data_IF_816545432853
#
_entry.id   IF_816545432853
#
_cell.length_a   1.000
_cell.length_b   1.000
_cell.length_c   1.000
_cell.angle_alpha   90.00
_cell.angle_beta   90.00
_cell.angle_gamma   90.00
#
_symmetry.space_group_name_H-M   'P 1'
#
loop_
_entity.id
_entity.type
_entity.pdbx_description
1 polymer ?
#
# COMPACT_ATOMS: atom_id res chain seq x y z
N UNK A 1 -65.66 -23.32 -19.06
CA UNK A 1 -64.93 -23.75 -19.56
C UNK A 1 -63.32 -23.79 -19.36
N UNK A 2 -62.67 -24.57 -18.79
CA UNK A 2 -62.12 -25.96 -18.79
C UNK A 2 -61.25 -25.84 -20.13
N UNK A 3 -60.10 -25.89 -19.72
CA UNK A 3 -59.38 -27.23 -19.95
C UNK A 3 -57.65 -27.07 -19.85
N UNK A 4 -56.98 -27.61 -19.07
CA UNK A 4 -56.47 -28.57 -18.79
C UNK A 4 -55.76 -29.15 -20.21
N UNK A 5 -54.14 -29.56 -20.07
CA UNK A 5 -53.71 -30.66 -19.49
C UNK A 5 -52.29 -30.98 -20.34
N UNK A 6 -51.21 -31.73 -19.12
CA UNK A 6 -50.45 -32.65 -19.18
C UNK A 6 -48.88 -32.60 -19.87
N UNK A 7 -47.97 -32.65 -19.81
CA UNK A 7 -47.28 -33.24 -18.17
C UNK A 7 -46.27 -34.17 -18.72
N UNK A 8 -45.81 -34.71 -17.56
CA UNK A 8 -44.83 -36.27 -17.47
C UNK A 8 -42.83 -36.18 -17.26
N UNK A 9 -42.18 -36.42 -16.72
CA UNK A 9 -42.46 -37.51 -16.17
C UNK A 9 -40.51 -37.99 -15.41
N UNK A 10 -40.90 -38.00 -13.68
CA UNK A 10 -39.49 -38.82 -13.34
C UNK A 10 -40.00 -40.09 -13.51
N UNK A 11 -39.27 -41.14 -13.35
CA UNK A 11 -37.83 -41.17 -12.35
C UNK A 11 -37.03 -42.96 -12.38
N UNK A 12 -35.75 -43.12 -12.26
CA UNK A 12 -35.40 -43.02 -10.54
C UNK A 12 -34.29 -43.65 -9.95
N UNK A 13 -34.20 -43.41 -8.58
CA UNK A 13 -32.83 -43.76 -8.18
C UNK A 13 -31.77 -44.78 -7.75
N UNK A 14 -30.72 -44.46 -7.15
CA UNK A 14 -30.23 -45.72 -7.01
C UNK A 14 -29.23 -45.47 -5.42
N UNK A 15 -29.96 -46.19 -4.26
CA UNK A 15 -29.46 -46.58 -3.30
C UNK A 15 -28.00 -47.35 -3.67
N UNK A 16 -26.94 -47.08 -2.38
CA UNK A 16 -25.92 -48.24 -2.64
C UNK A 16 -25.44 -48.05 -1.04
N UNK A 17 -25.51 -48.88 0.11
CA UNK A 17 -25.13 -49.19 1.15
C UNK A 17 -23.49 -49.44 1.24
N UNK A 18 -22.87 -49.06 2.91
CA UNK A 18 -21.82 -48.73 3.50
C UNK A 18 -21.05 -50.53 3.56
N UNK A 19 -19.97 -50.94 3.73
CA UNK A 19 -19.87 -51.29 5.47
C UNK A 19 -18.78 -50.37 6.44
N UNK A 20 -19.44 -50.88 7.87
CA UNK A 20 -18.59 -50.64 9.45
C UNK A 20 -17.00 -50.85 9.22
N UNK A 21 -16.35 -50.40 9.88
CA UNK A 21 -15.39 -51.12 10.52
C UNK A 21 -14.45 -50.47 11.66
N UNK A 22 -14.94 -50.40 13.37
CA UNK A 22 -13.74 -49.98 13.93
C UNK A 22 -13.64 -51.36 14.74
N UNK A 23 -12.90 -51.25 15.59
CA UNK A 23 -11.53 -50.59 15.74
C UNK A 23 -10.09 -50.81 16.12
N UNK A 24 -9.29 -50.12 16.86
CA UNK A 24 -7.92 -50.83 17.95
C UNK A 24 -6.47 -50.44 17.16
N UNK A 25 -5.61 -49.88 18.26
CA UNK A 25 -4.36 -50.28 18.37
C UNK A 25 -3.31 -48.91 18.31
N UNK A 26 -3.61 -48.32 19.28
CA UNK A 26 -2.17 -47.01 20.00
C UNK A 26 -1.60 -47.02 20.80
N UNK A 27 -0.88 -47.95 21.42
CA UNK A 27 0.27 -48.02 22.49
C UNK A 27 1.42 -48.63 22.54
N UNK A 28 2.44 -47.82 22.98
CA UNK A 28 4.00 -48.37 22.96
C UNK A 28 4.79 -48.08 22.07
N UNK A 29 6.35 -47.10 22.12
CA UNK A 29 7.02 -46.77 22.63
C UNK A 29 8.36 -47.68 22.77
N UNK A 30 9.60 -46.90 22.71
CA UNK A 30 11.32 -47.30 22.73
C UNK A 30 11.71 -46.86 20.95
N UNK A 31 12.71 -46.42 20.94
CA UNK A 31 13.86 -46.13 21.85
C UNK A 31 14.88 -45.33 20.64
N UNK A 32 15.39 -44.09 21.33
CA UNK A 32 16.99 -44.23 21.50
C UNK A 32 18.05 -45.01 20.28
N UNK A 33 18.66 -43.58 19.71
CA UNK A 33 19.87 -43.90 19.29
C UNK A 33 20.20 -42.78 18.42
N UNK A 34 20.75 -41.76 19.04
CA UNK A 34 22.68 -41.82 18.82
C UNK A 34 23.08 -41.41 17.55
N UNK A 35 23.46 -39.72 17.55
CA UNK A 35 24.28 -39.52 16.42
C UNK A 35 25.22 -39.52 16.52
N UNK A 36 26.34 -39.77 15.37
CA UNK A 36 27.51 -38.86 15.45
C UNK A 36 26.98 -38.05 13.84
N UNK A 37 28.44 -36.89 13.75
CA UNK A 37 29.52 -36.46 14.51
C UNK A 37 30.19 -35.65 13.57
N UNK A 38 31.19 -34.22 14.31
CA UNK A 38 31.18 -33.35 13.49
C UNK A 38 32.91 -33.50 13.43
N UNK A 39 33.65 -33.58 11.96
CA UNK A 39 35.15 -33.37 12.40
C UNK A 39 35.55 -31.67 11.73
N UNK A 40 36.22 -31.01 12.32
CA UNK A 40 37.44 -29.75 12.72
C UNK A 40 38.24 -30.08 11.98
N UNK A 41 38.94 -29.29 11.04
CA UNK A 41 40.30 -29.36 10.52
C UNK A 41 40.46 -27.88 9.35
N UNK A 42 40.82 -27.44 9.33
CA UNK A 42 42.23 -26.49 10.35
C UNK A 42 43.69 -26.68 9.05
N UNK A 43 44.02 -25.43 8.96
CA UNK A 43 45.63 -25.03 8.46
C UNK A 43 45.28 -24.18 7.35
N UNK A 44 45.89 -22.56 7.12
CA UNK A 44 47.22 -22.10 7.35
C UNK A 44 47.92 -22.03 6.01
N UNK A 45 48.56 -20.50 5.60
CA UNK A 45 49.89 -20.43 5.24
C UNK A 45 50.00 -19.89 3.58
N UNK A 46 50.41 -18.36 3.90
CA UNK A 46 51.58 -18.06 3.16
C UNK A 46 51.47 -17.07 1.48
N UNK A 47 52.04 -15.77 1.71
CA UNK A 47 51.42 -14.94 0.12
C UNK A 47 52.14 -14.47 -0.39
N UNK A 48 52.16 -14.28 -1.58
CA UNK A 48 53.13 -13.43 -1.78
C UNK A 48 52.37 -11.83 -3.16
N UNK A 49 53.52 -11.23 -2.76
CA UNK A 49 53.34 -9.68 -3.69
C UNK A 49 52.89 -9.93 -4.93
N UNK A 50 51.83 -8.87 -5.42
CA UNK A 50 52.15 -7.52 -6.17
C UNK A 50 51.64 -7.94 -7.63
N UNK A 51 50.76 -7.42 -8.15
CA UNK A 51 51.06 -6.83 -9.55
C UNK A 51 49.97 -5.57 -9.41
N UNK A 52 49.84 -4.54 -9.43
CA UNK A 52 48.83 -3.04 -9.68
C UNK A 52 48.57 -3.18 -11.34
N UNK A 53 47.00 -3.41 -10.84
CA UNK A 53 46.16 -2.76 -11.77
C UNK A 53 44.64 -2.70 -11.84
N UNK A 54 44.26 -1.20 -12.20
CA UNK A 54 43.05 -0.76 -12.66
C UNK A 54 42.07 -0.38 -11.98
N UNK A 55 41.68 0.34 -11.40
CA UNK A 55 40.60 1.33 -10.52
C UNK A 55 39.19 0.81 -11.16
N UNK A 56 38.15 0.00 -10.19
CA UNK A 56 37.14 -0.48 -10.59
C UNK A 56 36.58 -0.09 -8.66
N UNK A 57 35.80 1.17 -8.84
CA UNK A 57 35.42 1.16 -7.48
C UNK A 57 34.12 0.35 -7.34
N UNK A 58 34.12 -0.25 -6.16
CA UNK A 58 33.37 -2.15 -5.87
C UNK A 58 31.73 -1.12 -5.57
N UNK A 59 31.31 -1.68 -6.59
CA UNK A 59 29.54 -1.78 -6.32
C UNK A 59 29.28 -2.91 -5.48
N UNK A 60 28.99 -2.44 -3.88
CA UNK A 60 28.85 -3.58 -3.53
C UNK A 60 27.66 -4.62 -3.78
N UNK A 61 28.22 -5.73 -4.19
CA UNK A 61 27.24 -6.59 -4.72
C UNK A 61 26.15 -6.70 -3.51
N UNK A 62 24.88 -6.24 -4.11
CA UNK A 62 23.65 -6.43 -3.07
C UNK A 62 23.84 -8.18 -2.80
N UNK A 63 23.86 -8.38 -1.15
CA UNK A 63 23.45 -10.04 -0.67
C UNK A 63 22.70 -10.53 -1.78
N UNK A 64 22.95 -11.38 -2.66
CA UNK A 64 21.97 -12.58 -3.25
C UNK A 64 21.93 -13.40 -2.56
N UNK A 65 21.00 -12.92 -1.14
CA UNK A 65 20.99 -14.64 -0.44
C UNK A 65 20.41 -15.30 -1.22
N UNK A 66 20.78 -16.52 -1.42
CA UNK A 66 20.26 -17.52 -2.73
C UNK A 66 18.67 -17.63 -2.20
N UNK A 67 17.46 -17.29 -3.61
CA UNK A 67 16.50 -17.48 -3.29
C UNK A 67 16.22 -18.97 -3.04
N UNK A 68 15.87 -18.78 -1.82
CA UNK A 68 15.56 -20.75 -1.50
C UNK A 68 14.67 -21.26 -2.34
N UNK A 69 14.67 -21.77 -3.19
CA UNK A 69 14.19 -22.48 -4.19
C UNK A 69 12.71 -23.36 -3.75
N UNK A 70 11.76 -22.10 -4.06
CA UNK A 70 10.52 -22.70 -3.11
C UNK A 70 10.10 -24.25 -4.09
N UNK A 71 9.29 -25.13 -3.30
CA UNK A 71 9.00 -26.31 -3.73
C UNK A 71 8.87 -26.47 -5.24
N UNK A 72 9.12 -27.20 -5.90
CA UNK A 72 8.47 -27.60 -7.57
C UNK A 72 6.95 -27.23 -7.64
N UNK A 73 5.92 -26.76 -7.78
CA UNK A 73 4.72 -26.72 -8.03
C UNK A 73 4.05 -27.85 -9.10
N UNK A 74 3.15 -28.55 -8.39
CA UNK A 74 2.72 -29.55 -9.80
C UNK A 74 1.19 -28.92 -10.57
N UNK A 75 1.88 -29.18 -11.92
CA UNK A 75 0.97 -29.15 -12.63
C UNK A 75 -0.74 -28.81 -12.26
N UNK A 76 -1.09 -29.45 -11.41
CA UNK A 76 -2.49 -29.50 -10.93
C UNK A 76 -2.63 -28.72 -10.05
N UNK A 77 -1.44 -27.91 -8.89
CA UNK A 77 -1.74 -26.99 -8.22
C UNK A 77 -1.42 -25.66 -9.07
N UNK A 78 -0.66 -25.62 -9.92
CA UNK A 78 -0.73 -24.42 -11.36
C UNK A 78 -1.91 -24.20 -11.46
N UNK A 79 -2.78 -25.47 -11.97
CA UNK A 79 -4.06 -24.88 -12.52
C UNK A 79 -5.23 -24.92 -11.86
N UNK A 80 -5.01 -25.25 -10.22
CA UNK A 80 -6.13 -24.80 -9.83
C UNK A 80 -6.00 -23.16 -9.12
N UNK A 81 -5.06 -22.88 -8.94
CA UNK A 81 -4.38 -21.29 -9.00
C UNK A 81 -4.74 -20.73 -10.32
N UNK A 82 -4.05 -21.04 -11.39
CA UNK A 82 -5.03 -20.52 -12.65
C UNK A 82 -6.51 -19.97 -12.68
N UNK A 83 -7.30 -21.33 -12.15
CA UNK A 83 -8.50 -21.22 -12.42
C UNK A 83 -9.35 -20.57 -11.10
N UNK A 84 -8.91 -20.32 -9.93
CA UNK A 84 -9.12 -19.84 -9.08
C UNK A 84 -8.99 -17.85 -9.35
N UNK A 85 -7.82 -18.20 -10.04
CA UNK A 85 -7.65 -16.17 -10.71
C UNK A 85 -8.49 -16.12 -11.78
N UNK A 86 -9.18 -16.98 -12.35
CA UNK A 86 -9.78 -16.71 -14.01
C UNK A 86 -11.23 -16.58 -13.69
N UNK A 87 -11.48 -15.61 -12.24
CA UNK A 87 -12.74 -15.21 -12.45
C UNK A 87 -12.78 -13.43 -11.49
N UNK A 88 -13.51 -12.62 -12.23
CA UNK A 88 -13.30 -11.27 -11.66
C UNK A 88 -13.21 -10.87 -10.51
N UNK A 89 -14.09 -11.07 -9.65
CA UNK A 89 -14.39 -10.98 -8.60
C UNK A 89 -13.00 -11.32 -7.29
N UNK A 90 -13.03 -12.76 -7.60
CA UNK A 90 -11.43 -13.22 -7.12
C UNK A 90 -10.05 -12.43 -7.32
N UNK A 91 -10.00 -12.39 -8.43
CA UNK A 91 -8.48 -11.32 -9.04
C UNK A 91 -9.20 -10.32 -8.54
N UNK A 92 -10.03 -9.44 -8.26
CA UNK A 92 -10.43 -8.65 -7.32
C UNK A 92 -10.15 -8.49 -5.97
N UNK A 93 -10.23 -9.38 -5.35
CA UNK A 93 -10.03 -10.08 -4.25
C UNK A 93 -8.39 -9.96 -3.95
N UNK A 94 -8.09 -10.80 -4.77
CA UNK A 94 -6.11 -10.90 -5.22
C UNK A 94 -5.98 -9.99 -4.97
N UNK A 95 -5.60 -9.02 -5.85
CA UNK A 95 -5.13 -7.76 -5.81
C UNK A 95 -5.64 -6.50 -4.71
N UNK A 96 -6.50 -6.31 -4.17
CA UNK A 96 -6.68 -5.84 -2.77
C UNK A 96 -6.03 -6.14 -1.74
N UNK A 97 -5.16 -7.92 -1.62
CA UNK A 97 -4.74 -8.35 -0.79
C UNK A 97 -3.73 -8.42 -1.21
N UNK A 98 -2.87 -8.17 -2.39
CA UNK A 98 -1.41 -7.93 -2.85
C UNK A 98 -1.20 -6.66 -2.04
N UNK A 99 -1.92 -5.53 -2.20
CA UNK A 99 -1.90 -4.31 -1.85
C UNK A 99 -1.87 -3.99 -0.75
N UNK A 100 -2.64 -4.95 0.54
CA UNK A 100 -2.21 -5.03 1.80
C UNK A 100 -1.46 -6.34 2.44
N UNK A 101 -0.87 -6.47 1.34
CA UNK A 101 0.25 -7.75 1.67
C UNK A 101 1.60 -6.96 2.89
N UNK A 102 2.07 -7.43 3.78
CA UNK A 102 1.62 -8.44 4.55
C UNK A 102 0.37 -8.48 5.36
N UNK A 103 -0.15 -7.52 5.74
CA UNK A 103 -1.07 -7.34 7.04
C UNK A 103 -2.13 -7.81 6.62
N UNK A 104 -3.01 -7.77 5.51
CA UNK A 104 -4.28 -8.66 5.17
C UNK A 104 -5.38 -7.76 5.29
N UNK A 105 -6.43 -8.21 4.78
CA UNK A 105 -7.54 -7.38 5.32
C UNK A 105 -8.93 -8.38 5.82
N UNK A 106 -9.80 -7.56 6.76
CA UNK A 106 -10.75 -8.52 7.14
C UNK A 106 -11.49 -9.34 6.38
N UNK A 107 -12.61 -10.08 5.99
CA UNK A 107 -13.95 -10.06 5.07
C UNK A 107 -14.88 -8.88 5.27
N UNK A 108 -15.62 -7.88 6.20
CA UNK A 108 -16.39 -6.82 6.09
C UNK A 108 -15.25 -5.85 5.08
N UNK A 109 -14.07 -5.75 5.33
CA UNK A 109 -13.52 -4.54 3.98
C UNK A 109 -13.58 -4.87 2.76
N UNK A 110 -12.73 -6.46 3.23
CA UNK A 110 -13.09 -6.58 1.51
C UNK A 110 -14.20 -6.77 0.34
N UNK A 111 -15.22 -6.87 1.43
CA UNK A 111 -16.78 -6.78 0.78
C UNK A 111 -17.25 -5.39 0.51
N UNK A 112 -17.20 -4.46 1.09
CA UNK A 112 -17.40 -3.02 1.10
C UNK A 112 -16.47 -2.75 0.09
N UNK A 113 -15.05 -2.78 -0.27
CA UNK A 113 -14.33 -2.22 -1.68
C UNK A 113 -14.80 -2.94 -2.43
N UNK A 114 -15.34 -4.42 -2.83
CA UNK A 114 -15.49 -4.75 -4.08
C UNK A 114 -17.09 -4.70 -4.07
N UNK A 115 -17.75 -3.98 -3.60
CA UNK A 115 -19.61 -3.78 -3.12
C UNK A 115 -20.13 -5.20 -3.32
N UNK A 116 -19.12 -6.52 -2.89
CA UNK A 116 -20.07 -7.70 -2.68
C UNK A 116 -20.64 -8.14 -1.79
N UNK A 117 -21.92 -8.72 -1.75
CA UNK A 117 -22.52 -9.68 -0.75
C UNK A 117 -21.49 -10.27 0.20
N UNK A 118 -21.43 -10.09 1.37
CA UNK A 118 -20.91 -11.37 2.27
C UNK A 118 -20.71 -12.91 2.24
N UNK A 119 -22.07 -12.91 1.53
CA UNK A 119 -22.11 -14.35 1.24
C UNK A 119 -21.19 -14.76 -0.24
N UNK A 120 -20.75 -14.24 -1.46
CA UNK A 120 -20.39 -13.81 -2.56
C UNK A 120 -19.19 -14.04 -2.35
N UNK A 121 -18.80 -12.72 -1.51
CA UNK A 121 -17.24 -13.10 -0.83
C UNK A 121 -16.50 -13.81 0.03
N UNK A 122 -17.38 -14.75 0.75
CA UNK A 122 -16.96 -15.92 1.31
C UNK A 122 -16.75 -17.01 0.36
N UNK A 123 -17.82 -17.42 -0.62
CA UNK A 123 -17.61 -17.99 -1.71
C UNK A 123 -16.02 -17.84 -2.38
N UNK A 124 -15.74 -16.94 -2.71
CA UNK A 124 -14.81 -16.51 -3.63
C UNK A 124 -13.35 -16.80 -2.35
N UNK A 125 -13.77 -15.97 -1.47
CA UNK A 125 -12.20 -16.35 -0.35
C UNK A 125 -12.38 -17.76 -0.09
N UNK A 126 -13.08 -18.89 -0.12
CA UNK A 126 -13.31 -20.11 -0.07
C UNK A 126 -12.28 -20.70 -1.05
N UNK A 127 -12.61 -20.27 -2.37
CA UNK A 127 -11.92 -20.72 -3.39
C UNK A 127 -10.93 -20.76 -3.89
N UNK A 128 -10.16 -18.67 -3.20
CA UNK A 128 -8.96 -18.86 -3.20
C UNK A 128 -8.02 -19.26 -2.37
N UNK A 129 -8.50 -19.96 -1.18
CA UNK A 129 -7.85 -20.10 -0.28
C UNK A 129 -7.51 -21.89 -0.66
N UNK A 130 -8.79 -22.23 -0.76
CA UNK A 130 -8.49 -23.85 -1.71
C UNK A 130 -7.35 -23.83 -2.96
N UNK A 131 -7.54 -22.76 -3.74
CA UNK A 131 -6.04 -22.96 -4.54
C UNK A 131 -4.50 -22.26 -3.50
N UNK A 132 -4.93 -22.29 -2.63
CA UNK A 132 -3.49 -22.09 -1.77
C UNK A 132 -3.23 -20.38 -1.57
N UNK A 133 -3.96 -19.53 -2.51
CA UNK A 133 -3.60 -18.05 -2.84
C UNK A 133 -3.44 -17.46 -1.51
N UNK A 134 -4.32 -17.46 -1.04
CA UNK A 134 -5.49 -17.02 0.20
C UNK A 134 -5.21 -17.97 1.71
N UNK A 135 -4.63 -17.38 2.51
CA UNK A 135 -4.95 -17.86 3.85
C UNK A 135 -5.38 -17.10 4.55
N UNK A 136 -6.45 -17.67 5.65
CA UNK A 136 -6.80 -16.92 7.18
C UNK A 136 -6.76 -16.69 8.26
N UNK A 137 -6.25 -15.66 9.02
CA UNK A 137 -5.90 -15.76 10.48
C UNK A 137 -6.92 -14.89 11.27
N UNK A 138 -7.21 -15.35 12.05
CA UNK A 138 -8.28 -15.14 13.09
C UNK A 138 -7.19 -13.92 14.15
N UNK A 139 -7.65 -12.32 14.31
CA UNK A 139 -7.21 -11.79 14.61
C UNK A 139 -8.28 -11.55 15.63
N UNK A 140 -8.56 -11.84 16.96
CA UNK A 140 -9.64 -11.22 17.64
C UNK A 140 -11.10 -11.92 17.35
N UNK A 141 -11.59 -11.19 17.07
CA UNK A 141 -13.25 -10.96 16.85
C UNK A 141 -13.55 -11.25 15.28
N UNK A 142 -12.24 -10.59 14.11
CA UNK A 142 -12.23 -10.50 12.82
C UNK A 142 -11.47 -12.20 12.19
N UNK A 143 -12.07 -12.49 11.06
CA UNK A 143 -10.89 -13.19 10.37
C UNK A 143 -10.14 -12.16 9.01
N UNK A 144 -8.84 -12.03 9.53
CA UNK A 144 -7.92 -11.53 8.03
C UNK A 144 -7.52 -12.27 7.42
N UNK A 145 -7.58 -12.39 6.26
CA UNK A 145 -7.35 -12.84 5.04
C UNK A 145 -6.12 -11.80 4.36
N UNK A 146 -5.15 -13.00 4.26
CA UNK A 146 -3.73 -12.49 3.48
C UNK A 146 -3.22 -12.93 2.26
N UNK A 147 -2.52 -12.48 1.25
CA UNK A 147 -1.93 -13.33 0.21
C UNK A 147 -0.80 -14.44 1.05
N UNK A 148 -0.77 -15.60 0.25
CA UNK A 148 0.29 -16.77 0.85
C UNK A 148 1.15 -16.01 -0.99
N UNK A 149 2.23 -15.24 -0.18
CA UNK A 149 3.52 -14.78 -1.30
C UNK A 149 4.00 -16.13 -1.68
N UNK A 150 4.35 -17.31 -1.09
CA UNK A 150 5.23 -18.32 -1.24
C UNK A 150 4.39 -18.60 -2.79
N UNK A 151 3.17 -19.39 -2.41
CA UNK A 151 2.19 -19.96 -3.36
C UNK A 151 2.34 -19.06 -4.73
N UNK A 152 2.19 -17.89 -4.53
CA UNK A 152 2.26 -17.11 -5.65
C UNK A 152 3.36 -16.77 -6.45
N UNK A 153 5.22 -16.91 -6.01
CA UNK A 153 6.45 -17.09 -6.34
C UNK A 153 6.50 -18.35 -6.93
N UNK A 154 6.43 -19.72 -6.41
CA UNK A 154 5.99 -20.71 -7.23
C UNK A 154 5.27 -20.54 -8.45
N UNK A 155 4.29 -19.86 -8.43
CA UNK A 155 3.31 -19.95 -9.81
C UNK A 155 3.78 -19.69 -10.70
N UNK A 156 4.38 -18.16 -10.59
CA UNK A 156 5.46 -17.19 -11.47
C UNK A 156 6.41 -17.91 -11.51
N UNK A 157 7.08 -18.95 -10.98
CA UNK A 157 8.24 -19.64 -11.03
C UNK A 157 7.69 -21.04 -12.28
N UNK A 158 6.65 -21.66 -12.11
CA UNK A 158 6.18 -22.69 -12.94
C UNK A 158 6.12 -22.10 -14.22
N UNK A 159 5.18 -20.94 -14.59
CA UNK A 159 4.88 -20.93 -15.56
C UNK A 159 6.36 -19.75 -16.48
N UNK A 160 7.23 -19.70 -15.81
CA UNK A 160 8.62 -19.16 -16.45
C UNK A 160 9.45 -20.32 -16.68
N UNK A 161 9.75 -21.12 -15.70
CA UNK A 161 10.64 -22.47 -15.77
C UNK A 161 9.97 -24.07 -16.12
N UNK A 162 9.17 -23.92 -16.00
CA UNK A 162 8.72 -25.51 -15.84
C UNK A 162 7.88 -25.57 -17.12
N UNK A 163 6.61 -24.72 -17.53
CA UNK A 163 5.68 -24.61 -18.34
C UNK A 163 6.60 -24.23 -19.66
N UNK A 164 7.69 -22.82 -19.61
CA UNK A 164 8.25 -22.27 -20.52
C UNK A 164 10.00 -23.06 -20.85
N UNK A 165 9.84 -23.61 -20.14
CA UNK A 165 11.28 -24.00 -20.28
C UNK A 165 12.47 -23.43 -20.02
N UNK A 166 12.35 -22.08 -19.62
CA UNK A 166 13.41 -21.30 -18.86
C UNK A 166 13.63 -20.44 -20.75
N UNK A 167 12.56 -19.88 -21.32
CA UNK A 167 12.47 -19.18 -22.56
C UNK A 167 12.72 -17.81 -21.80
N UNK A 168 13.71 -16.95 -21.24
CA UNK A 168 13.89 -15.90 -21.34
C UNK A 168 13.42 -14.63 -22.36
N UNK A 169 12.79 -14.75 -23.21
CA UNK A 169 12.14 -14.50 -24.36
C UNK A 169 10.52 -13.94 -23.93
N UNK A 170 10.18 -15.18 -23.67
CA UNK A 170 8.89 -15.21 -22.98
C UNK A 170 8.59 -14.72 -21.85
N UNK A 171 9.28 -14.38 -21.06
CA UNK A 171 8.88 -13.50 -19.81
C UNK A 171 10.24 -12.45 -19.90
N UNK A 172 11.12 -12.09 -20.33
CA UNK A 172 11.84 -11.08 -20.54
C UNK A 172 12.32 -10.80 -19.25
N UNK A 173 13.18 -9.51 -18.84
CA UNK A 173 12.93 -8.56 -18.26
C UNK A 173 12.00 -8.34 -17.66
N UNK A 174 10.64 -9.00 -17.66
CA UNK A 174 9.11 -8.49 -16.90
C UNK A 174 9.59 -7.82 -15.29
N UNK A 175 10.25 -7.95 -14.88
CA UNK A 175 10.77 -6.98 -13.54
C UNK A 175 11.37 -5.82 -13.82
N UNK A 176 12.19 -5.96 -15.00
CA UNK A 176 12.75 -4.42 -15.63
C UNK A 176 12.04 -3.34 -16.09
N UNK A 177 10.46 -3.99 -16.87
CA UNK A 177 9.95 -3.59 -17.40
C UNK A 177 8.53 -3.14 -16.42
N UNK A 178 8.06 -3.77 -15.42
CA UNK A 178 7.37 -3.52 -14.18
C UNK A 178 8.35 -2.21 -13.75
N UNK A 179 9.48 -2.06 -13.27
CA UNK A 179 10.35 -0.76 -12.52
C UNK A 179 10.69 0.12 -13.47
N UNK A 180 10.78 -0.20 -14.84
CA UNK A 180 10.91 1.03 -15.84
C UNK A 180 9.31 1.41 -15.76
N UNK A 181 8.10 0.94 -15.52
CA UNK A 181 6.79 1.69 -15.54
C UNK A 181 6.35 2.58 -14.37
N UNK A 182 6.99 1.47 -13.42
CA UNK A 182 6.94 2.15 -12.21
C UNK A 182 7.74 3.58 -11.94
N UNK A 183 8.96 3.04 -12.52
CA UNK A 183 10.08 4.49 -12.61
C UNK A 183 9.61 6.22 -13.27
N UNK A 184 8.75 5.61 -14.61
CA UNK A 184 7.92 6.64 -15.26
C UNK A 184 6.54 7.03 -14.85
N UNK A 185 5.76 5.95 -14.29
CA UNK A 185 4.86 6.49 -13.31
C UNK A 185 5.19 7.70 -12.30
N UNK A 186 6.32 6.95 -11.40
CA UNK A 186 6.99 8.00 -10.33
C UNK A 186 7.58 9.22 -11.31
N UNK A 187 8.30 9.30 -12.10
CA UNK A 187 8.37 10.43 -12.61
C UNK A 187 7.18 11.94 -13.14
N UNK A 188 6.13 11.13 -13.28
CA UNK A 188 5.25 12.06 -14.21
C UNK A 188 4.30 12.19 -12.31
N UNK A 189 3.95 11.45 -11.97
CA UNK A 189 3.44 11.82 -9.95
C UNK A 189 4.24 12.66 -9.47
N UNK A 190 3.49 14.34 -9.37
CA UNK A 190 4.17 15.16 -7.97
C UNK A 190 4.14 14.39 -6.60
N UNK A 191 4.99 14.55 -6.43
CA UNK A 191 4.99 14.12 -4.49
C UNK A 191 4.01 14.66 -3.89
N UNK A 192 3.28 14.36 -3.03
CA UNK A 192 2.09 14.49 -2.50
C UNK A 192 2.38 15.37 -1.27
N UNK A 193 1.69 16.12 -0.84
CA UNK A 193 1.80 16.30 0.53
C UNK A 193 0.67 16.68 1.27
N UNK A 194 0.81 16.64 2.62
CA UNK A 194 -0.45 15.84 3.24
C UNK A 194 -0.66 17.36 4.55
N UNK A 195 -1.13 18.51 4.68
CA UNK A 195 -1.13 19.27 5.84
C UNK A 195 -1.85 18.78 7.04
N UNK A 196 -1.75 18.10 8.25
CA UNK A 196 -2.50 17.52 9.39
C UNK A 196 -2.31 18.93 10.60
N UNK A 197 -3.92 19.49 10.93
CA UNK A 197 -4.14 19.77 11.91
C UNK A 197 -5.78 19.14 12.55
N UNK A 198 -6.38 19.63 13.90
CA UNK A 198 -6.86 18.36 14.60
C UNK A 198 -8.13 19.12 13.93
N UNK A 199 -8.70 20.03 13.50
CA UNK A 199 -10.51 20.45 12.18
C UNK A 199 -10.43 20.59 11.43
N UNK A 200 -9.24 20.67 10.79
CA UNK A 200 -8.90 20.98 9.31
C UNK A 200 -10.14 21.96 9.11
N UNK A 201 -10.09 23.32 10.03
CA UNK A 201 -10.46 24.50 9.56
C UNK A 201 -10.21 25.62 9.15
N UNK A 202 -8.93 25.90 9.99
CA UNK A 202 -7.82 27.09 9.57
C UNK A 202 -6.60 26.83 8.97
N UNK A 203 -5.88 26.68 9.78
CA UNK A 203 -3.90 25.90 9.60
C UNK A 203 -3.92 25.72 8.41
N UNK A 204 -4.53 24.58 8.60
CA UNK A 204 -4.36 23.55 7.40
C UNK A 204 -4.86 23.61 6.00
N UNK A 205 -5.92 24.32 6.20
CA UNK A 205 -6.67 25.44 4.63
C UNK A 205 -5.77 25.88 4.28
N UNK A 206 -5.21 26.54 5.16
CA UNK A 206 -4.11 27.88 4.49
C UNK A 206 -2.85 27.36 4.09
N UNK A 207 -2.48 26.30 4.67
CA UNK A 207 -0.92 25.91 4.32
C UNK A 207 -1.42 25.22 2.43
N UNK A 208 -2.59 23.95 2.60
CA UNK A 208 -3.30 23.41 1.39
C UNK A 208 -3.36 24.64 0.39
N UNK A 209 -3.69 26.15 0.51
CA UNK A 209 -3.99 27.15 -0.59
C UNK A 209 -2.51 27.31 -0.90
N UNK A 210 -2.13 28.18 0.09
CA UNK A 210 -0.60 28.64 0.30
C UNK A 210 0.72 27.81 -1.01
N UNK A 211 0.80 27.00 -0.37
CA UNK A 211 1.74 25.94 -1.21
C UNK A 211 0.97 25.83 -2.69
N UNK A 212 -0.26 25.54 -2.99
CA UNK A 212 -1.03 25.13 -4.20
C UNK A 212 -0.03 26.34 -5.40
N UNK A 213 -0.40 27.96 -4.72
CA UNK A 213 -0.34 28.93 -5.39
C UNK A 213 1.35 29.23 -5.23
N UNK A 214 2.24 29.06 -4.40
CA UNK A 214 3.75 29.28 -4.50
C UNK A 214 4.42 27.90 -5.61
N UNK A 215 3.97 26.66 -5.19
CA UNK A 215 4.38 25.77 -6.18
C UNK A 215 3.45 24.73 -6.91
N UNK A 216 2.46 25.23 -7.76
CA UNK A 216 1.56 24.39 -8.15
C UNK A 216 1.35 23.51 -9.57
N UNK A 217 2.56 23.59 -9.37
CA UNK A 217 3.11 21.91 -10.67
C UNK A 217 3.96 21.16 -9.95
N UNK A 218 4.70 21.45 -8.85
CA UNK A 218 5.51 21.01 -8.00
C UNK A 218 5.17 19.81 -6.70
N UNK A 219 4.12 19.76 -6.39
CA UNK A 219 2.68 18.81 -5.56
C UNK A 219 1.76 18.56 -5.84
N UNK A 220 1.18 17.23 -5.18
CA UNK A 220 -0.10 17.20 -5.38
C UNK A 220 -0.32 17.65 -3.05
N UNK A 221 -0.79 18.56 -3.22
CA UNK A 221 -1.54 19.43 -2.13
C UNK A 221 -2.56 19.00 -1.46
N UNK A 222 -2.74 18.16 0.10
CA UNK A 222 -3.72 18.53 0.46
C UNK A 222 -3.69 18.50 1.87
N UNK A 223 -5.35 18.18 2.47
CA UNK A 223 -5.15 18.85 4.01
C UNK A 223 -6.11 17.52 4.35
N UNK A 224 -5.73 17.39 5.82
CA UNK A 224 -6.87 16.92 6.32
C UNK A 224 -6.83 17.06 8.05
N UNK A 225 -8.11 16.44 8.89
CA UNK A 225 -8.55 16.49 9.73
C UNK A 225 -8.23 15.53 11.17
N UNK A 226 -7.97 15.14 12.49
CA UNK A 226 -8.06 14.56 13.21
C UNK A 226 -9.95 14.29 13.64
N UNK A 227 -10.36 15.31 13.58
CA UNK A 227 -11.58 15.57 13.59
C UNK A 227 -12.37 17.11 13.20
N UNK A 228 -12.35 16.67 11.52
CA UNK A 228 -12.82 17.58 10.84
C UNK A 228 -14.13 18.30 11.37
N UNK A 229 -14.26 20.04 11.56
CA UNK A 229 -15.20 20.65 11.23
C UNK A 229 -15.32 21.37 9.99
N UNK A 230 -16.56 22.11 10.22
CA UNK A 230 -16.51 23.77 8.67
C UNK A 230 -15.38 24.30 9.32
N UNK A 231 -15.33 24.49 7.43
CA UNK A 231 -13.98 25.51 7.50
C UNK A 231 -13.94 26.93 8.25
N UNK A 232 -13.71 27.72 8.85
CA UNK A 232 -13.41 28.32 9.78
C UNK A 232 -13.64 29.82 8.79
N UNK A 233 -14.62 30.66 8.50
CA UNK A 233 -15.12 32.12 7.64
C UNK A 233 -14.04 32.85 7.33
N UNK A 234 -13.12 33.30 8.73
CA UNK A 234 -12.18 33.93 8.50
C UNK A 234 -10.75 33.30 7.29
N UNK A 235 -11.03 32.25 7.61
CA UNK A 235 -10.01 31.81 6.86
C UNK A 235 -10.27 31.88 5.63
N UNK A 236 -11.51 31.78 4.90
CA UNK A 236 -11.40 32.28 3.40
C UNK A 236 -11.37 33.18 3.12
N UNK A 237 -11.77 34.24 4.18
CA UNK A 237 -11.62 35.95 4.03
C UNK A 237 -9.98 36.22 3.86
N UNK A 238 -9.11 35.70 4.55
CA UNK A 238 -7.35 35.80 4.53
C UNK A 238 -7.06 35.43 3.50
N UNK A 239 -7.52 34.49 2.54
CA UNK A 239 -6.49 33.97 1.32
C UNK A 239 -7.42 34.39 0.37
N UNK A 240 -8.71 34.73 0.20
CA UNK A 240 -9.43 35.58 -1.03
C UNK A 240 -8.64 36.87 -0.77
N UNK A 241 -8.45 38.01 0.19
CA UNK A 241 -7.61 38.82 0.23
C UNK A 241 -6.29 39.16 -0.70
N UNK A 242 -5.55 37.93 -0.60
CA UNK A 242 -4.71 37.97 -1.16
C UNK A 242 -4.54 36.94 -2.53
N UNK A 243 -5.85 37.14 -3.21
CA UNK A 243 -6.25 36.39 -4.95
C UNK A 243 -6.44 35.11 -4.88
N UNK A 244 -6.26 34.19 -3.38
CA UNK A 244 -6.38 32.53 -3.77
C UNK A 244 -7.83 32.47 -3.89
N UNK A 245 -8.19 31.76 -5.23
CA UNK A 245 -9.59 30.87 -4.79
C UNK A 245 -10.16 29.82 -3.73
N UNK A 246 -10.64 29.92 -2.97
CA UNK A 246 -11.05 29.18 -1.75
C UNK A 246 -12.04 27.89 -2.24
N UNK A 247 -12.58 28.22 -3.66
CA UNK A 247 -13.98 27.26 -3.87
C UNK A 247 -13.15 25.90 -3.73
N UNK A 248 -12.01 25.56 -4.27
CA UNK A 248 -11.72 24.30 -4.14
C UNK A 248 -11.18 23.38 -2.57
N UNK A 249 -11.50 24.31 -1.59
CA UNK A 249 -11.00 23.91 -0.28
C UNK A 249 -12.24 23.34 0.66
N UNK A 250 -11.82 21.82 1.06
CA UNK A 250 -13.06 21.06 2.11
C UNK A 250 -12.24 20.74 3.01
N UNK A 251 -13.24 20.87 4.05
CA UNK A 251 -12.42 19.92 5.59
C UNK A 251 -12.61 18.20 5.36
N UNK A 252 -11.80 17.91 5.34
CA UNK A 252 -11.41 16.25 5.30
C UNK A 252 -10.95 15.63 6.23
N UNK A 253 -11.35 14.36 6.61
CA UNK A 253 -10.70 13.39 7.66
C UNK A 253 -9.77 12.99 6.97
N UNK A 254 -8.74 12.60 7.85
CA UNK A 254 -7.79 11.85 7.92
C UNK A 254 -7.67 10.41 7.14
N UNK A 255 -8.56 9.59 7.38
CA UNK A 255 -9.36 8.54 7.33
C UNK A 255 -9.06 8.53 5.67
N UNK A 256 -9.46 9.39 4.90
CA UNK A 256 -9.75 9.83 3.58
C UNK A 256 -8.51 9.69 2.89
N UNK A 257 -7.13 9.75 3.45
CA UNK A 257 -5.97 9.23 2.99
C UNK A 257 -5.46 7.92 3.40
N UNK A 258 -5.65 7.68 4.21
CA UNK A 258 -4.90 6.62 4.80
C UNK A 258 -5.31 4.80 3.94
N UNK A 259 -4.08 4.56 3.54
CA UNK A 259 -4.02 3.51 2.19
C UNK A 259 -4.50 3.95 0.96
N UNK A 260 -4.96 4.74 1.08
CA UNK A 260 -5.60 5.20 -0.72
C UNK A 260 -4.57 6.16 -1.11
N UNK A 261 -3.54 7.08 -0.81
CA UNK A 261 -2.89 8.21 -1.28
C UNK A 261 -1.48 8.02 -0.89
N UNK A 262 -0.79 7.91 -1.68
CA UNK A 262 0.85 7.72 -1.53
C UNK A 262 1.50 9.38 -1.04
N UNK A 263 1.04 9.55 0.37
CA UNK A 263 1.63 10.81 1.01
C UNK A 263 3.28 10.93 0.79
N UNK A 264 3.92 11.16 0.38
CA UNK A 264 4.80 11.61 0.47
C UNK A 264 5.43 12.65 1.67
N UNK A 265 5.06 13.42 2.09
CA UNK A 265 5.33 14.66 3.28
C UNK A 265 3.83 14.62 3.85
N UNK A 266 3.97 14.54 5.31
CA UNK A 266 3.34 14.56 6.47
C UNK A 266 3.42 15.60 7.02
N UNK A 267 2.84 17.00 7.37
CA UNK A 267 3.19 17.67 7.67
C UNK A 267 2.21 18.41 8.83
N UNK A 268 2.20 18.00 9.79
CA UNK A 268 1.81 18.25 11.23
C UNK A 268 1.54 20.08 11.61
N UNK A 269 0.44 21.05 11.71
CA UNK A 269 0.90 22.17 11.61
C UNK A 269 0.01 22.49 13.30
N UNK A 270 -0.47 21.98 13.77
CA UNK A 270 -1.03 21.98 15.72
C UNK A 270 0.05 20.80 16.47
N UNK A 271 -0.05 21.32 17.47
CA UNK A 271 0.72 20.29 19.10
C UNK A 271 -0.66 19.37 19.10
N UNK A 272 -1.79 19.52 19.15
CA UNK A 272 -2.63 18.51 19.31
C UNK A 272 -2.97 17.05 18.33
N UNK A 273 -2.58 17.42 16.03
CA UNK A 273 -2.44 16.66 15.97
C UNK A 273 -1.13 16.10 16.12
N UNK A 274 -0.17 16.52 16.68
CA UNK A 274 1.11 16.29 16.35
C UNK A 274 0.97 14.77 17.74
N UNK A 275 0.22 14.89 18.59
CA UNK A 275 0.45 13.95 19.29
C UNK A 275 -0.41 12.91 19.88
N UNK A 276 -1.56 13.25 18.69
CA UNK A 276 -2.21 12.63 18.31
C UNK A 276 -2.52 11.23 16.86
N UNK A 277 -1.61 12.01 16.22
CA UNK A 277 -1.73 10.88 14.76
C UNK A 277 -0.75 10.07 15.17
N UNK A 278 -1.72 9.11 14.38
CA UNK A 278 -0.83 7.51 14.66
C UNK A 278 0.56 7.79 13.82
N UNK A 279 1.06 7.36 14.53
CA UNK A 279 2.92 7.46 14.34
C UNK A 279 3.47 6.29 13.49
N UNK A 280 2.23 5.30 13.09
CA UNK A 280 2.23 4.31 12.68
C UNK A 280 2.39 3.91 11.01
N UNK A 281 3.77 3.40 10.93
CA UNK A 281 4.50 3.53 9.33
C UNK A 281 3.43 2.54 8.82
N UNK A 282 3.53 2.68 7.55
CA UNK A 282 3.61 3.79 6.37
C UNK A 282 3.02 4.76 6.03
N UNK A 283 2.76 5.64 6.95
CA UNK A 283 1.71 6.68 6.38
C UNK A 283 2.09 7.82 5.78
N UNK A 284 3.60 8.62 5.84
CA UNK A 284 4.58 9.34 4.82
C UNK A 284 5.73 8.95 5.06
N UNK A 285 6.64 9.26 3.68
CA UNK A 285 8.12 8.82 3.79
C UNK A 285 8.63 10.30 4.65
N UNK A 286 8.34 11.29 4.66
CA UNK A 286 8.79 11.95 5.49
C UNK A 286 7.60 13.16 6.45
N UNK A 287 7.77 13.17 8.23
CA UNK A 287 7.20 13.67 9.27
C UNK A 287 7.59 14.87 9.09
N UNK A 288 6.91 16.02 9.17
CA UNK A 288 7.33 17.67 9.99
C UNK A 288 6.31 17.74 10.66
N UNK A 289 7.08 18.93 11.47
CA UNK A 289 5.60 19.38 12.54
C UNK A 289 6.25 20.99 12.15
N UNK A 290 5.65 21.93 11.84
CA UNK A 290 5.50 23.09 11.94
C UNK A 290 4.41 24.00 13.00
N UNK A 291 4.87 24.16 13.95
CA UNK A 291 3.60 24.69 14.89
C UNK A 291 3.19 26.27 14.68
N UNK A 292 2.09 26.63 14.60
CA UNK A 292 1.40 27.54 14.48
C UNK A 292 0.21 27.88 15.51
N UNK A 293 -0.19 29.02 15.92
CA UNK A 293 -0.95 29.37 17.06
C UNK A 293 -2.59 28.99 16.54
N UNK A 294 -3.21 28.84 17.03
CA UNK A 294 -4.73 28.61 16.71
C UNK A 294 -5.51 29.82 16.56
N UNK A 295 -5.30 30.49 15.42
CA UNK A 295 -6.19 31.70 15.14
C UNK A 295 -7.70 31.61 15.35
N UNK A 296 -8.24 30.34 15.42
CA UNK A 296 -9.95 29.90 15.68
C UNK A 296 -9.89 30.81 17.65
N UNK A 297 -8.49 30.58 18.20
CA UNK A 297 -8.85 31.33 19.23
C UNK A 297 -8.77 32.45 19.92
N UNK A 298 -8.58 33.78 19.23
CA UNK A 298 -8.77 34.90 19.02
C UNK A 298 -10.13 35.20 19.78
N UNK A 299 -10.14 36.24 20.49
CA UNK A 299 -10.65 37.07 21.33
C UNK A 299 -10.85 38.73 20.74
N UNK A 300 -12.13 39.02 20.88
CA UNK A 300 -11.90 40.96 20.74
C UNK A 300 -12.74 40.76 19.51
N UNK A 301 -12.63 41.96 18.31
CA UNK A 301 -13.06 42.26 17.54
C UNK A 301 -13.37 41.07 16.48
N UNK A 302 -14.29 41.62 15.18
CA UNK A 302 -13.85 41.10 14.17
C UNK A 302 -12.57 41.10 13.59
N UNK A 303 -12.56 42.66 13.49
CA UNK A 303 -10.94 42.82 12.90
C UNK A 303 -10.01 43.04 13.63
N UNK A 304 -9.81 42.39 14.85
CA UNK A 304 -8.67 42.16 15.34
C UNK A 304 -8.47 40.45 16.32
N UNK A 305 -9.62 39.60 15.25
CA UNK A 305 -9.52 38.67 15.17
C UNK A 305 -8.81 38.59 13.76
N UNK A 306 -9.61 39.07 12.60
CA UNK A 306 -8.83 39.04 11.16
C UNK A 306 -7.41 39.27 11.04
N UNK A 307 -7.01 40.09 12.13
CA UNK A 307 -5.17 40.14 12.12
C UNK A 307 -5.15 39.26 12.23
N UNK A 308 -5.07 38.62 13.56
CA UNK A 308 -4.12 37.19 14.04
C UNK A 308 -4.56 36.36 12.97
N UNK A 309 -5.67 36.15 12.19
CA UNK A 309 -5.58 34.94 10.98
C UNK A 309 -4.92 35.48 10.08
N UNK A 310 -3.92 37.15 9.80
CA UNK A 310 -3.52 37.54 8.45
C UNK A 310 -2.15 36.88 9.31
N UNK A 311 -1.79 37.19 10.65
CA UNK A 311 -0.36 37.06 11.08
C UNK A 311 -0.06 35.25 10.57
N UNK A 312 -1.04 34.46 11.46
CA UNK A 312 -1.20 33.41 11.28
C UNK A 312 -0.71 33.23 9.32
N UNK A 313 -1.57 33.65 8.75
CA UNK A 313 -1.62 33.21 7.42
C UNK A 313 0.13 33.42 6.84
N UNK A 314 0.48 34.76 7.32
CA UNK A 314 1.73 34.88 6.56
C UNK A 314 3.15 34.54 7.25
N UNK A 315 2.85 33.64 8.56
CA UNK A 315 4.06 33.18 9.05
C UNK A 315 3.88 31.03 8.39
N UNK A 316 2.84 31.09 8.03
CA UNK A 316 2.82 29.73 7.38
C UNK A 316 3.11 29.99 5.72
N UNK A 317 3.14 30.91 5.37
CA UNK A 317 3.43 31.61 3.64
C UNK A 317 4.51 31.52 3.88
N UNK A 318 5.73 32.34 5.01
CA UNK A 318 7.17 32.22 4.57
C UNK A 318 7.75 31.16 5.27
N UNK A 319 7.02 29.74 6.18
CA UNK A 319 7.71 28.67 6.35
C UNK A 319 7.47 27.89 4.99
N UNK A 320 6.63 27.85 4.35
CA UNK A 320 6.67 27.26 2.99
C UNK A 320 7.58 27.50 2.13
N UNK A 321 7.60 28.94 1.96
CA UNK A 321 8.96 29.40 0.91
C UNK A 321 10.67 28.96 1.30
N UNK A 322 10.64 28.93 2.69
CA UNK A 322 11.91 28.22 3.49
C UNK A 322 12.19 27.30 3.28
N UNK A 323 11.28 26.77 3.57
CA UNK A 323 11.01 24.72 3.43
C UNK A 323 11.19 24.65 1.38
N UNK A 324 10.47 25.27 0.71
CA UNK A 324 11.11 24.79 -1.11
C UNK A 324 12.28 25.49 -0.88
N UNK A 325 12.92 26.33 -0.72
CA UNK A 325 14.12 26.88 -0.66
C UNK A 325 15.49 26.09 -0.15
N UNK A 326 15.36 25.78 1.25
CA UNK A 326 16.46 24.95 1.89
C UNK A 326 15.90 23.65 2.16
N UNK A 327 15.22 23.27 2.37
CA UNK A 327 14.79 21.68 2.67
C UNK A 327 14.60 20.50 2.00
N UNK A 328 14.05 21.01 0.70
CA UNK A 328 13.46 20.33 -0.82
C UNK A 328 14.89 19.36 -0.97
N UNK A 329 14.73 17.90 -1.00
CA UNK A 329 15.49 17.04 -1.50
C UNK A 329 15.45 17.41 -3.18
N UNK A 330 17.00 16.69 -3.78
CA UNK A 330 17.21 17.13 -5.04
C UNK A 330 16.52 16.28 -6.26
N UNK A 331 15.69 15.25 -5.45
CA UNK A 331 14.84 14.84 -6.40
C UNK A 331 13.58 15.42 -6.81
N UNK A 332 13.21 16.30 -5.99
CA UNK A 332 12.06 17.33 -6.30
C UNK A 332 12.21 18.37 -7.26
N UNK A 333 13.82 18.85 -7.44
CA UNK A 333 13.87 19.88 -7.76
C UNK A 333 14.45 19.94 -9.40
N UNK A 334 14.55 18.21 -9.55
CA UNK A 334 14.73 18.59 -11.44
C UNK A 334 14.05 18.42 -11.86
N UNK A 335 12.91 19.29 -11.77
CA UNK A 335 11.62 19.02 -12.52
C UNK A 335 11.58 20.09 -13.25
N UNK A 336 12.36 21.00 -14.50
CA UNK A 336 12.27 21.92 -15.20
C UNK A 336 10.61 22.30 -15.08
N UNK A 337 10.25 23.24 -15.36
CA UNK A 337 8.93 23.65 -15.70
C UNK A 337 8.96 23.20 -16.62
N UNK A 338 7.64 22.48 -17.31
CA UNK A 338 7.50 22.04 -18.75
C UNK A 338 7.08 23.29 -19.13
N UNK A 339 8.53 23.30 -20.10
CA UNK A 339 8.52 24.31 -21.52
C UNK A 339 7.85 24.19 -22.89
N UNK A 340 6.96 24.86 -22.39
CA UNK A 340 5.97 24.98 -23.82
C UNK A 340 7.20 24.68 -25.04
N UNK A 341 6.78 23.96 -26.23
CA UNK A 341 8.00 23.52 -27.29
C UNK A 341 8.12 24.63 -27.83
N UNK A 342 8.96 24.78 -28.24
CA UNK A 342 9.44 25.13 -29.74
C UNK A 342 10.33 23.63 -30.69
N UNK A 343 10.10 23.19 -32.06
CA UNK A 343 10.42 22.77 -32.90
C UNK A 343 11.82 23.26 -33.44
N UNK A 344 12.55 22.67 -33.71
CA UNK A 344 13.52 22.65 -35.08
C UNK A 344 13.73 21.44 -35.20
#
# INVERSE_FOLDING_TARGET
GSMLVRGGRSPPAYNGMGPRADPGSGMGAGESAAAPGNPRGGGSGAGRLGLAGSRRTGWSVVDTQPFDYPGIMEIQAATRALAALAQESRLGVFRLLARASPGGLSAGELASRLDLPASTLSFHLQHLAQADLVRAERRGRSLIYSLRAETLRELVWFLGEDCCQGRSDLFGSLTERIDERRREARAVARPAVLFLCSRNSARSQMAEALLRREAPNRFEVHSGGLDPGPIHPLTLRVLEEIGIDTSPLSSKDLAHFLGKTPIHFAITVCETANENCPRVHPFALQQLYWPFPDPAAAEGTEEERLEVFRGVRDAIELRIRHWLDAELPASVERRPAAGNGDAL
#
